data_IF_134713919121
#
_entry.id   IF_134713919121
#
_cell.length_a   1.000
_cell.length_b   1.000
_cell.length_c   1.000
_cell.angle_alpha   90.00
_cell.angle_beta   90.00
_cell.angle_gamma   90.00
#
_symmetry.space_group_name_H-M   'P 1'
#
loop_
_entity.id
_entity.type
_entity.pdbx_description
1 polymer ?
#
# COMPACT_ATOMS: atom_id res chain seq x y z
N UNK A 1 -30.09 -16.54 23.49
CA UNK A 1 -29.03 -15.26 24.12
C UNK A 1 -28.80 -14.81 22.82
N UNK A 2 -29.68 -13.17 22.77
CA UNK A 2 -29.56 -12.56 21.61
C UNK A 2 -29.07 -11.12 21.82
N UNK A 3 -27.46 -11.22 21.10
CA UNK A 3 -26.65 -9.75 21.22
C UNK A 3 -27.83 -8.71 20.83
N UNK A 4 -27.88 -7.93 21.36
CA UNK A 4 -28.14 -6.62 20.54
C UNK A 4 -27.22 -6.04 20.54
N UNK A 5 -26.63 -5.71 19.04
CA UNK A 5 -25.47 -4.99 18.47
C UNK A 5 -26.52 -3.60 18.44
N UNK A 6 -25.56 -2.56 19.74
CA UNK A 6 -26.05 -1.32 19.29
C UNK A 6 -25.57 -0.48 18.65
N UNK A 7 -26.40 0.46 17.54
CA UNK A 7 -25.89 0.83 16.28
C UNK A 7 -24.88 1.97 16.72
N UNK A 8 -24.37 2.22 18.07
CA UNK A 8 -23.38 3.14 18.58
C UNK A 8 -22.04 2.40 18.56
N UNK A 9 -21.76 1.01 18.82
CA UNK A 9 -20.52 0.16 18.70
C UNK A 9 -19.99 0.56 16.91
N UNK A 10 -20.51 0.54 16.33
CA UNK A 10 -19.82 0.83 14.99
C UNK A 10 -18.96 2.25 14.61
N UNK A 11 -19.57 2.81 15.09
CA UNK A 11 -18.88 4.69 14.83
C UNK A 11 -17.42 4.20 16.44
N UNK A 12 -17.70 3.66 17.61
CA UNK A 12 -16.47 3.45 17.97
C UNK A 12 -15.26 2.77 17.08
N UNK A 13 -15.75 2.09 15.96
CA UNK A 13 -14.22 1.77 15.62
C UNK A 13 -13.99 2.23 14.51
N UNK A 14 -14.78 3.07 13.64
CA UNK A 14 -14.02 4.21 12.70
C UNK A 14 -13.35 5.23 13.33
N UNK A 15 -13.80 5.50 14.28
CA UNK A 15 -12.56 6.93 14.66
C UNK A 15 -11.12 6.73 14.98
N UNK A 16 -11.18 5.33 15.44
CA UNK A 16 -9.56 4.66 15.27
C UNK A 16 -9.00 4.09 14.11
N UNK A 17 -9.71 3.63 12.88
CA UNK A 17 -9.37 3.57 11.58
C UNK A 17 -8.96 4.84 11.21
N UNK A 18 -9.78 6.17 11.22
CA UNK A 18 -9.62 7.32 11.07
C UNK A 18 -8.23 8.15 11.46
N UNK A 19 -8.16 7.69 12.34
CA UNK A 19 -6.46 7.85 13.15
C UNK A 19 -5.66 7.18 12.48
N UNK A 20 -5.65 5.55 12.37
CA UNK A 20 -4.41 4.43 11.73
C UNK A 20 -4.29 4.81 10.67
N UNK A 21 -5.00 6.08 9.84
CA UNK A 21 -4.82 5.97 8.57
C UNK A 21 -3.81 7.56 8.16
N UNK A 22 -3.77 7.94 9.19
CA UNK A 22 -2.70 9.25 8.98
C UNK A 22 -1.06 8.68 9.33
N UNK A 23 -0.37 8.90 7.74
CA UNK A 23 0.92 8.32 7.63
C UNK A 23 1.47 8.90 8.68
N UNK A 24 2.67 8.47 10.11
CA UNK A 24 3.11 9.46 10.66
C UNK A 24 3.94 9.97 9.90
N UNK A 25 3.61 11.42 9.58
CA UNK A 25 4.70 12.19 8.51
C UNK A 25 5.56 12.97 9.34
N UNK A 26 6.65 12.23 9.67
CA UNK A 26 7.89 12.54 10.04
C UNK A 26 7.92 13.88 9.63
N UNK A 27 8.54 15.50 10.70
CA UNK A 27 8.71 16.55 10.04
C UNK A 27 9.89 16.57 9.27
N UNK A 28 9.91 15.50 7.74
CA UNK A 28 11.35 15.59 7.28
C UNK A 28 11.55 17.32 6.69
N UNK A 29 12.93 17.98 7.42
CA UNK A 29 13.43 19.28 7.11
C UNK A 29 13.18 19.14 5.31
N UNK A 30 12.54 20.67 5.05
CA UNK A 30 12.13 20.84 4.16
C UNK A 30 12.87 20.80 2.67
N UNK A 31 14.26 21.01 2.72
CA UNK A 31 15.20 20.16 1.90
C UNK A 31 14.80 19.04 1.16
N UNK A 32 15.15 18.08 2.15
CA UNK A 32 14.86 16.80 1.45
C UNK A 32 13.11 16.40 0.94
N UNK A 33 12.41 17.77 1.29
CA UNK A 33 10.99 17.41 0.82
C UNK A 33 10.63 17.92 -0.75
N UNK A 34 11.38 18.95 -0.37
CA UNK A 34 11.51 19.53 -1.87
C UNK A 34 12.13 18.98 -3.31
N UNK A 35 13.15 18.13 -2.87
CA UNK A 35 13.45 17.01 -3.80
C UNK A 35 14.51 16.21 -3.40
N UNK A 36 13.33 15.27 -2.98
CA UNK A 36 14.02 13.57 -2.41
C UNK A 36 14.52 13.13 -3.03
N UNK A 37 14.63 13.55 -4.50
CA UNK A 37 15.49 11.96 -5.43
C UNK A 37 16.67 12.76 -5.49
N UNK A 38 17.25 14.47 -5.47
CA UNK A 38 18.31 14.99 -5.94
C UNK A 38 19.12 14.77 -4.35
N UNK A 39 18.34 14.84 -2.96
CA UNK A 39 19.47 14.87 -1.88
C UNK A 39 20.04 12.89 -2.02
N UNK A 40 19.14 12.44 -2.19
CA UNK A 40 19.20 10.95 -2.32
C UNK A 40 20.58 10.38 -3.31
N UNK A 41 20.55 11.53 -4.72
CA UNK A 41 21.56 10.95 -5.44
C UNK A 41 22.88 11.13 -4.97
N UNK A 42 22.79 12.77 -4.54
CA UNK A 42 24.00 13.25 -4.09
C UNK A 42 24.46 12.54 -2.32
N UNK A 43 23.48 11.72 -1.97
CA UNK A 43 23.90 11.27 -0.40
C UNK A 43 24.56 10.00 -1.29
N UNK A 44 24.35 9.15 -2.13
CA UNK A 44 24.74 8.16 -3.16
C UNK A 44 26.08 8.31 -3.51
N UNK A 45 26.50 9.46 -4.53
CA UNK A 45 27.38 9.60 -5.22
C UNK A 45 28.77 10.38 -4.61
N UNK A 46 28.19 10.82 -3.50
CA UNK A 46 29.03 11.30 -2.13
C UNK A 46 29.24 10.14 -1.32
N UNK A 47 28.84 9.37 -0.98
CA UNK A 47 29.31 8.01 -0.25
C UNK A 47 29.80 7.28 -0.74
N UNK A 48 29.55 6.91 -2.29
CA UNK A 48 30.65 6.20 -3.81
C UNK A 48 31.77 6.66 -3.36
N UNK A 49 32.00 8.42 -3.61
CA UNK A 49 33.69 9.28 -4.36
C UNK A 49 34.05 8.85 -2.70
N UNK A 50 33.56 9.09 -1.45
CA UNK A 50 33.73 9.18 -0.48
C UNK A 50 34.84 7.99 -0.17
N UNK A 51 33.78 6.93 0.01
CA UNK A 51 34.65 5.70 -0.31
C UNK A 51 35.31 5.18 -0.61
N UNK A 52 35.56 5.29 -2.21
CA UNK A 52 36.56 5.43 -2.55
C UNK A 52 37.87 6.13 -2.94
N UNK A 53 37.78 7.37 -2.12
CA UNK A 53 38.94 7.98 -2.61
C UNK A 53 39.56 7.46 -0.97
N UNK A 54 38.96 6.99 0.34
CA UNK A 54 39.77 6.53 1.42
C UNK A 54 40.37 5.32 1.06
N UNK A 55 39.52 4.25 -0.02
CA UNK A 55 40.27 2.74 0.05
C UNK A 55 40.92 3.37 -0.52
N UNK A 56 41.51 3.90 -2.36
CA UNK A 56 41.92 4.19 -2.63
C UNK A 56 43.46 4.92 -1.83
N UNK A 57 43.46 5.53 -1.09
CA UNK A 57 44.69 6.35 -0.33
C UNK A 57 45.27 5.39 0.77
N UNK A 58 43.92 4.94 1.25
CA UNK A 58 44.20 4.00 2.43
C UNK A 58 46.05 3.26 2.63
N UNK A 59 46.21 2.85 1.95
CA UNK A 59 47.38 2.04 1.54
C UNK A 59 48.78 3.05 1.76
N UNK A 60 48.65 4.11 1.67
CA UNK A 60 49.71 5.34 1.87
C UNK A 60 49.46 6.23 3.25
N UNK A 61 48.75 5.56 4.28
CA UNK A 61 48.31 6.74 5.45
C UNK A 61 49.13 6.22 6.64
N UNK A 62 50.00 7.16 7.30
CA UNK A 62 50.19 6.74 8.64
C UNK A 62 49.25 6.12 9.26
N UNK A 63 49.48 4.77 10.74
CA UNK A 63 48.46 3.82 10.99
C UNK A 63 47.93 4.79 12.23
N UNK A 64 48.57 5.54 12.96
CA UNK A 64 47.20 6.41 13.78
C UNK A 64 46.19 6.97 13.05
N UNK A 65 46.46 7.19 11.64
CA UNK A 65 44.58 7.90 10.47
C UNK A 65 44.20 6.51 10.22
N UNK A 66 44.90 5.09 10.42
CA UNK A 66 43.89 4.46 9.86
C UNK A 66 42.22 4.37 10.69
N UNK A 67 42.14 4.39 12.27
CA UNK A 67 41.09 4.44 12.96
C UNK A 67 40.03 5.61 12.63
N UNK A 68 40.20 7.40 12.40
CA UNK A 68 39.89 7.95 11.65
C UNK A 68 38.95 7.45 10.85
N UNK A 69 39.95 7.23 9.83
CA UNK A 69 39.51 6.70 8.19
C UNK A 69 38.33 5.77 7.81
N UNK A 70 38.49 4.37 8.96
CA UNK A 70 37.41 3.21 9.03
C UNK A 70 36.13 4.22 9.75
N UNK A 71 36.16 4.95 10.55
CA UNK A 71 34.77 5.69 11.03
C UNK A 71 33.98 6.08 9.56
N UNK A 72 35.19 7.42 9.51
CA UNK A 72 34.77 8.32 7.82
C UNK A 72 34.25 6.94 6.79
N UNK A 73 34.56 5.78 6.43
CA UNK A 73 34.58 5.29 5.29
C UNK A 73 33.02 4.39 5.82
N UNK A 74 32.79 3.78 7.12
CA UNK A 74 31.69 3.26 7.86
C UNK A 74 29.92 4.86 7.40
N UNK A 75 30.20 5.76 7.80
CA UNK A 75 29.35 6.53 7.74
C UNK A 75 29.00 6.81 6.24
N UNK A 76 30.37 7.03 5.34
CA UNK A 76 30.00 7.04 4.05
C UNK A 76 29.64 5.87 3.35
N UNK A 77 29.42 4.92 3.47
CA UNK A 77 28.73 3.80 3.74
C UNK A 77 27.34 3.87 3.98
N UNK A 78 27.26 4.08 5.13
CA UNK A 78 25.58 4.42 5.55
C UNK A 78 24.80 5.48 4.83
N UNK A 79 25.49 6.51 4.47
CA UNK A 79 25.05 7.93 3.47
C UNK A 79 24.85 7.05 2.23
N UNK A 80 25.33 6.17 1.70
CA UNK A 80 25.38 5.42 0.55
C UNK A 80 23.98 4.77 0.45
N UNK A 81 24.16 3.64 1.18
CA UNK A 81 22.71 3.21 1.45
C UNK A 81 21.48 4.09 1.59
N UNK A 82 21.69 4.85 2.47
CA UNK A 82 20.49 5.77 2.48
C UNK A 82 19.75 6.61 1.58
N UNK A 83 20.89 6.94 0.81
CA UNK A 83 20.81 7.90 -0.74
C UNK A 83 20.17 6.99 -1.74
N UNK A 84 20.59 5.32 -1.85
CA UNK A 84 20.25 4.36 -2.88
C UNK A 84 19.01 4.47 -2.34
N UNK A 85 18.55 3.94 -1.28
CA UNK A 85 17.32 3.50 -0.63
C UNK A 85 15.92 4.57 -1.01
N UNK A 86 16.38 6.05 -0.60
CA UNK A 86 15.63 7.08 -1.10
C UNK A 86 15.14 7.10 -2.55
N UNK A 87 16.62 6.76 -3.51
CA UNK A 87 16.48 6.59 -4.92
C UNK A 87 15.43 5.37 -5.29
N UNK A 88 15.78 4.12 -4.97
CA UNK A 88 15.30 3.29 -5.37
C UNK A 88 13.60 3.20 -5.09
N UNK A 89 13.07 3.50 -3.68
CA UNK A 89 11.41 3.76 -3.28
C UNK A 89 10.86 4.63 -3.85
N UNK A 90 11.52 5.81 -4.47
CA UNK A 90 11.45 6.79 -5.48
C UNK A 90 10.83 6.27 -6.95
N UNK A 91 11.98 5.71 -7.72
CA UNK A 91 12.03 4.75 -8.63
C UNK A 91 11.03 3.77 -8.93
N UNK A 92 10.40 3.32 -7.70
CA UNK A 92 9.60 2.15 -7.67
C UNK A 92 7.92 2.99 -7.57
N UNK A 93 8.03 4.34 -7.03
CA UNK A 93 6.99 4.77 -6.58
C UNK A 93 5.68 4.99 -8.07
N UNK A 94 6.15 4.61 -9.26
CA UNK A 94 5.41 4.89 -10.66
C UNK A 94 5.04 3.68 -10.66
N UNK A 95 5.63 2.70 -10.76
CA UNK A 95 5.43 1.41 -10.82
C UNK A 95 4.50 0.59 -9.77
N UNK A 96 4.42 1.05 -7.99
CA UNK A 96 3.40 1.12 -7.52
C UNK A 96 2.48 1.78 -7.38
N UNK A 97 2.15 2.80 -7.84
CA UNK A 97 1.01 3.82 -8.76
C UNK A 97 0.47 3.29 -9.48
N UNK A 98 1.17 2.63 -10.35
CA UNK A 98 0.48 1.79 -11.79
C UNK A 98 -0.38 0.31 -10.59
N UNK A 99 0.13 -0.34 -9.42
CA UNK A 99 -0.59 -1.22 -9.48
C UNK A 99 -1.50 -0.66 -8.54
N UNK A 100 -2.66 -0.61 -8.58
CA UNK A 100 -4.10 -0.40 -8.35
C UNK A 100 -3.99 -1.77 -6.89
N UNK A 101 -2.89 -1.50 -6.10
CA UNK A 101 -2.99 -1.61 -4.75
C UNK A 101 -4.33 -1.59 -4.18
N UNK A 102 -5.46 -1.75 -4.38
CA UNK A 102 -6.75 -1.60 -4.01
C UNK A 102 -6.48 -1.60 -2.57
N UNK A 103 -6.11 -1.72 -1.80
CA UNK A 103 -5.87 -2.14 0.13
C UNK A 103 -7.05 -1.71 0.73
N UNK A 104 -8.19 -0.58 0.48
CA UNK A 104 -9.05 -0.71 0.67
C UNK A 104 -10.19 -1.43 -0.04
N UNK A 105 -10.04 -2.39 -1.09
CA UNK A 105 -11.25 -3.11 -1.73
C UNK A 105 -11.71 -4.18 -0.30
N UNK A 106 -12.87 -3.97 -0.26
CA UNK A 106 -13.79 -5.08 0.01
C UNK A 106 -13.26 -6.32 -0.22
N UNK A 107 -12.88 -7.04 0.82
CA UNK A 107 -12.92 -8.39 0.48
C UNK A 107 -14.17 -9.35 -0.01
N UNK A 108 -13.88 -10.27 -0.97
CA UNK A 108 -14.86 -11.04 -1.77
C UNK A 108 -15.82 -11.58 -0.35
N UNK A 109 -15.66 -12.20 0.97
CA UNK A 109 -16.46 -12.42 1.99
C UNK A 109 -17.17 -10.94 2.24
N UNK A 110 -17.18 -9.85 2.11
CA UNK A 110 -18.24 -9.29 2.25
C UNK A 110 -19.52 -9.15 1.12
N UNK A 111 -19.27 -9.69 0.30
CA UNK A 111 -19.93 -10.20 -0.30
C UNK A 111 -21.12 -10.73 0.41
N UNK A 112 -21.04 -11.40 1.32
CA UNK A 112 -22.16 -13.01 1.99
C UNK A 112 -22.08 -13.54 2.11
N UNK A 113 -21.11 -14.10 1.11
CA UNK A 113 -21.20 -15.22 0.47
C UNK A 113 -20.57 -16.71 1.00
N UNK A 114 -21.34 -17.50 0.55
CA UNK A 114 -20.90 -19.12 1.66
C UNK A 114 -19.48 -19.10 1.22
N UNK A 115 -18.79 -19.42 2.60
CA UNK A 115 -17.41 -19.51 2.98
C UNK A 115 -16.68 -20.79 1.64
N UNK A 116 -17.54 -21.45 1.25
CA UNK A 116 -17.04 -22.60 -0.07
C UNK A 116 -17.14 -21.66 -1.52
N UNK A 117 -17.76 -20.76 -1.78
CA UNK A 117 -18.01 -19.91 -2.75
C UNK A 117 -16.71 -19.10 -2.53
N UNK A 118 -16.21 -18.11 -1.74
CA UNK A 118 -15.31 -17.53 -1.18
C UNK A 118 -14.14 -18.04 -1.84
N UNK A 119 -14.04 -18.99 -1.09
CA UNK A 119 -12.21 -19.85 -1.36
C UNK A 119 -12.49 -20.10 -2.96
N UNK A 120 -13.77 -20.53 -3.69
CA UNK A 120 -13.40 -20.96 -4.99
C UNK A 120 -13.28 -20.05 -5.98
N UNK A 121 -14.09 -18.69 -5.20
CA UNK A 121 -13.60 -17.56 -6.37
C UNK A 121 -12.41 -16.56 -6.07
N UNK A 122 -11.63 -17.21 -5.15
CA UNK A 122 -10.42 -16.82 -4.73
C UNK A 122 -9.14 -17.71 -5.62
N UNK A 123 -9.66 -18.70 -5.91
CA UNK A 123 -8.89 -20.22 -6.61
C UNK A 123 -9.32 -19.61 -8.25
N UNK A 124 -10.11 -18.51 -8.52
CA UNK A 124 -10.78 -18.15 -10.06
C UNK A 124 -9.76 -16.55 -9.90
N UNK A 125 -8.84 -16.32 -9.09
CA UNK A 125 -8.08 -15.09 -9.17
C UNK A 125 -8.75 -13.97 -8.89
N UNK A 126 -10.00 -13.85 -8.00
CA UNK A 126 -11.05 -12.88 -7.85
C UNK A 126 -10.48 -12.14 -6.06
N UNK A 127 -9.92 -11.63 -6.14
CA UNK A 127 -9.83 -11.17 -4.33
C UNK A 127 -10.48 -10.23 -3.74
N UNK A 128 -11.31 -9.19 -4.93
CA UNK A 128 -12.61 -7.89 -4.65
C UNK A 128 -13.48 -8.12 -4.93
N UNK A 129 -14.52 -7.74 -3.90
CA UNK A 129 -15.97 -7.24 -4.26
C UNK A 129 -15.99 -6.49 -5.61
N UNK A 130 -15.08 -5.80 -5.73
CA UNK A 130 -15.11 -4.89 -7.09
C UNK A 130 -15.06 -5.36 -8.34
N UNK A 131 -13.83 -6.19 -8.25
CA UNK A 131 -13.27 -7.16 -9.62
C UNK A 131 -13.88 -7.88 -9.58
N UNK A 132 -14.93 -8.81 -8.85
CA UNK A 132 -15.91 -9.20 -9.15
C UNK A 132 -17.30 -8.88 -9.58
N UNK A 133 -17.40 -7.71 -9.25
CA UNK A 133 -18.63 -6.97 -9.63
C UNK A 133 -18.42 -6.47 -11.17
N UNK A 134 -17.38 -5.89 -11.28
CA UNK A 134 -16.48 -5.70 -12.51
C UNK A 134 -16.14 -6.86 -14.03
N UNK A 135 -16.20 -8.02 -13.37
CA UNK A 135 -15.61 -8.61 -13.97
C UNK A 135 -17.62 -9.76 -14.89
N UNK A 136 -18.34 -9.14 -13.72
CA UNK A 136 -19.48 -9.83 -14.14
C UNK A 136 -20.09 -8.69 -15.20
N UNK A 137 -19.87 -7.44 -14.99
CA UNK A 137 -20.45 -5.92 -15.58
C UNK A 137 -19.91 -6.40 -16.93
N UNK A 138 -18.40 -6.62 -16.82
CA UNK A 138 -17.55 -6.80 -18.14
C UNK A 138 -17.96 -7.87 -19.39
N UNK A 139 -18.90 -8.68 -18.52
CA UNK A 139 -18.93 -10.17 -19.30
C UNK A 139 -17.87 -11.02 -19.55
N UNK A 140 -16.26 -10.99 -18.59
CA UNK A 140 -15.00 -11.62 -18.77
C UNK A 140 -15.45 -12.65 -17.54
N UNK A 141 -16.56 -12.54 -16.67
CA UNK A 141 -16.95 -13.65 -15.74
C UNK A 141 -16.57 -14.95 -15.85
N UNK A 142 -15.90 -15.97 -15.19
CA UNK A 142 -16.14 -17.52 -15.94
C UNK A 142 -17.05 -18.21 -15.19
N UNK A 143 -18.16 -18.04 -15.68
CA UNK A 143 -19.46 -18.51 -15.12
C UNK A 143 -19.55 -20.11 -15.08
N UNK A 144 -18.68 -20.61 -16.45
CA UNK A 144 -18.47 -21.97 -16.77
C UNK A 144 -17.77 -22.76 -15.42
N UNK A 145 -16.96 -21.85 -14.67
CA UNK A 145 -16.51 -22.80 -13.45
C UNK A 145 -17.81 -23.14 -12.19
N UNK A 146 -18.53 -22.35 -12.30
CA UNK A 146 -20.09 -22.23 -11.41
C UNK A 146 -21.00 -23.26 -11.71
N UNK A 147 -21.68 -23.94 -10.30
CA UNK A 147 -22.78 -24.54 -10.60
C UNK A 147 -24.05 -23.51 -10.60
N UNK A 148 -25.33 -23.76 -11.13
CA UNK A 148 -26.08 -23.21 -11.37
C UNK A 148 -27.09 -22.11 -10.13
N UNK A 149 -26.79 -22.84 -9.12
CA UNK A 149 -27.31 -22.26 -7.74
C UNK A 149 -26.29 -21.17 -7.20
N UNK A 150 -25.14 -22.00 -7.64
CA UNK A 150 -23.65 -20.42 -6.84
C UNK A 150 -23.88 -19.44 -8.25
N UNK A 151 -24.12 -19.38 -9.12
CA UNK A 151 -24.55 -18.35 -10.03
C UNK A 151 -25.34 -17.78 -10.10
N UNK A 152 -26.50 -17.86 -9.44
CA UNK A 152 -27.45 -17.05 -8.73
C UNK A 152 -27.11 -16.46 -7.30
N UNK A 153 -26.61 -16.82 -6.84
CA UNK A 153 -26.00 -16.77 -5.29
C UNK A 153 -25.04 -15.29 -5.22
N UNK A 154 -24.48 -14.95 -6.12
CA UNK A 154 -23.35 -14.35 -7.07
C UNK A 154 -23.75 -13.35 -7.33
N UNK A 155 -25.18 -13.41 -8.87
CA UNK A 155 -25.83 -12.55 -9.28
C UNK A 155 -26.62 -11.44 -8.26
N UNK A 156 -27.30 -12.43 -7.27
CA UNK A 156 -27.86 -11.78 -6.16
C UNK A 156 -26.75 -10.92 -5.05
N UNK A 157 -25.87 -11.58 -4.79
CA UNK A 157 -24.92 -10.32 -4.09
C UNK A 157 -24.46 -9.21 -4.51
N UNK A 158 -24.17 -9.49 -6.43
CA UNK A 158 -23.29 -8.41 -6.65
C UNK A 158 -24.80 -7.38 -7.08
N UNK A 159 -26.12 -7.70 -6.92
CA UNK A 159 -27.04 -6.62 -7.32
C UNK A 159 -27.03 -5.67 -5.82
N UNK A 160 -26.83 -6.87 -4.64
CA UNK A 160 -26.88 -6.31 -3.42
C UNK A 160 -26.17 -5.10 -3.20
N UNK A 161 -24.72 -5.83 -3.17
CA UNK A 161 -23.14 -4.90 -3.15
C UNK A 161 -23.63 -3.16 -4.25
N UNK A 162 -23.89 -3.72 -5.39
CA UNK A 162 -24.64 -2.31 -6.16
C UNK A 162 -25.25 -1.94 -5.35
N UNK A 163 -26.71 -1.72 -4.97
CA UNK A 163 -27.68 -1.24 -4.53
C UNK A 163 -27.28 -0.56 -2.65
N UNK A 164 -26.22 -1.58 -2.16
CA UNK A 164 -25.61 -0.55 -1.47
C UNK A 164 -24.52 0.10 -1.33
N UNK A 165 -23.44 0.29 -2.40
CA UNK A 165 -22.38 1.47 -3.12
C UNK A 165 -23.22 2.66 -3.25
N UNK A 166 -24.58 2.31 -3.81
CA UNK A 166 -24.80 3.35 -4.63
C UNK A 166 -26.32 4.53 -3.00
N UNK A 167 -26.40 3.32 -1.98
CA UNK A 167 -27.17 4.27 -1.00
C UNK A 167 -25.80 4.96 -0.27
N UNK A 168 -24.72 4.59 -0.08
CA UNK A 168 -23.43 4.98 0.58
C UNK A 168 -23.16 6.65 -0.64
N UNK A 169 -23.20 6.40 -1.62
CA UNK A 169 -22.82 7.66 -2.28
C UNK A 169 -23.92 8.95 -2.32
N UNK A 170 -25.08 8.31 -1.90
CA UNK A 170 -26.24 9.70 -1.42
C UNK A 170 -26.23 9.42 0.07
N UNK A 171 -25.44 9.31 0.58
CA UNK A 171 -25.65 9.58 2.08
C UNK A 171 -24.33 10.83 1.98
N UNK A 172 -23.49 10.47 1.44
CA UNK A 172 -22.12 11.21 1.55
C UNK A 172 -22.54 12.27 0.70
N UNK A 173 -23.09 12.69 -0.41
CA UNK A 173 -23.20 13.49 -1.63
C UNK A 173 -24.44 14.62 -0.26
N UNK A 174 -25.26 14.05 0.73
CA UNK A 174 -26.90 15.14 1.54
C UNK A 174 -25.68 15.48 2.96
N UNK A 175 -24.33 15.24 2.88
CA UNK A 175 -23.37 15.37 4.23
C UNK A 175 -22.47 16.30 3.62
N UNK A 176 -22.51 16.40 2.61
CA UNK A 176 -21.51 17.35 1.88
C UNK A 176 -21.82 18.34 1.90
N UNK A 177 -23.58 18.66 1.69
CA UNK A 177 -24.54 19.85 1.52
C UNK A 177 -25.19 20.42 2.64
N UNK A 178 -25.10 19.90 3.87
CA UNK A 178 -25.05 20.91 4.57
C UNK A 178 -24.27 20.92 5.86
#
# INVERSE_FOLDING_TARGET
MHWQRSPYDLYRHSRFRERAGEPFTPRIPRLIANHPTMSGAVLAAVGMVGNWLIVSQMAGWPDWTLFPSMLLATLSLLAMCLGAVLVVVRWLEPIVARMDFNWDADPVGSLGLPPTLDRKLETLGYWSADDICRAVESGRFQWTALELTERRLIEQAVAFHKARASSNRRKDAGKRRA
#
